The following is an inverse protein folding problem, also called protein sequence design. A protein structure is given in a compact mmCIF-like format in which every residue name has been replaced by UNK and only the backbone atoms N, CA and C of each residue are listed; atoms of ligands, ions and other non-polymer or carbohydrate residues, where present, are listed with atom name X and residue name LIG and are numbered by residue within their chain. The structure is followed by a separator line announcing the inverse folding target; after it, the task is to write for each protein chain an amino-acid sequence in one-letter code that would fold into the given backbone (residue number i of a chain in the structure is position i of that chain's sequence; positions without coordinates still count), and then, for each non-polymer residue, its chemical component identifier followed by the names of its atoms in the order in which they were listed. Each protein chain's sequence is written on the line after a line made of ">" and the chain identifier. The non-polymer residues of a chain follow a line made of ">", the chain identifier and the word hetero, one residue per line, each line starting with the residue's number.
data_IF_456716161243
#
_entry.id   IF_456716161243
#
_cell.length_a   1.000
_cell.length_b   1.000
_cell.length_c   1.000
_cell.angle_alpha   90.00
_cell.angle_beta   90.00
_cell.angle_gamma   90.00
#
_symmetry.space_group_name_H-M   'P 1'
#
loop_
_entity.id
_entity.type
_entity.pdbx_description
1 polymer ?
#
# COMPACT_ATOMS: atom_id res chain seq x y z
N UNK A 1 27.40 -10.15 10.60
CA UNK A 1 26.83 -10.39 10.11
C UNK A 1 25.29 -10.85 11.06
N UNK A 2 25.52 -10.99 12.23
CA UNK A 2 24.50 -10.48 12.96
C UNK A 2 23.78 -9.19 13.26
N UNK A 3 24.46 -7.89 12.91
CA UNK A 3 23.83 -6.55 12.92
C UNK A 3 22.50 -6.52 11.69
N UNK A 4 22.83 -7.09 10.46
CA UNK A 4 21.66 -7.03 9.46
C UNK A 4 20.35 -7.63 9.94
N UNK A 5 20.40 -8.66 10.65
CA UNK A 5 19.49 -9.49 11.14
C UNK A 5 18.52 -8.83 12.23
N UNK A 6 19.20 -8.38 13.09
CA UNK A 6 18.64 -7.48 14.25
C UNK A 6 18.49 -5.69 13.84
N UNK A 7 18.72 -5.22 13.00
CA UNK A 7 18.25 -3.94 12.24
C UNK A 7 17.20 -4.24 11.64
N UNK A 8 16.99 -5.51 10.69
CA UNK A 8 15.78 -5.71 9.60
C UNK A 8 14.74 -5.81 10.82
N UNK A 9 14.80 -6.75 11.95
CA UNK A 9 14.04 -6.91 12.73
C UNK A 9 13.39 -5.92 13.53
N UNK A 10 14.68 -4.25 13.97
CA UNK A 10 14.08 -3.23 14.69
C UNK A 10 13.46 -2.34 13.21
N UNK A 11 14.01 -2.18 12.04
CA UNK A 11 12.83 -1.76 10.95
C UNK A 11 11.26 -2.01 10.84
N UNK A 12 11.51 -3.36 10.55
CA UNK A 12 10.14 -4.53 10.48
C UNK A 12 9.04 -3.61 12.18
N UNK A 13 9.93 -3.43 13.49
CA UNK A 13 8.74 -3.37 14.11
C UNK A 13 8.96 -1.86 14.43
N UNK A 14 9.64 -0.79 13.60
CA UNK A 14 9.25 0.39 13.79
C UNK A 14 8.04 0.43 12.37
N UNK A 15 8.08 -0.53 11.32
CA UNK A 15 7.28 -0.43 10.39
C UNK A 15 5.50 -0.63 11.08
N UNK A 16 5.97 -1.52 11.60
CA UNK A 16 4.42 -2.07 12.24
C UNK A 16 4.54 -1.05 13.28
N UNK A 17 4.49 -0.52 13.62
CA UNK A 17 4.37 0.74 14.93
C UNK A 17 3.38 2.14 14.12
N UNK A 18 4.16 2.13 13.17
CA UNK A 18 3.52 3.23 12.09
C UNK A 18 1.60 2.64 11.63
N UNK A 19 1.97 1.40 11.14
CA UNK A 19 0.73 1.30 10.56
C UNK A 19 -0.48 0.87 11.31
N UNK A 20 0.20 0.25 12.95
CA UNK A 20 -0.54 0.13 13.87
C UNK A 20 -1.50 1.64 14.85
N UNK A 21 -1.09 2.53 14.39
CA UNK A 21 -1.27 3.88 14.85
C UNK A 21 -2.36 4.54 13.80
N UNK A 22 -2.37 3.81 12.44
CA UNK A 22 -3.18 3.95 11.73
C UNK A 22 -4.64 3.46 11.52
N UNK A 23 -4.62 2.60 12.39
CA UNK A 23 -5.97 2.21 12.72
C UNK A 23 -7.06 2.92 13.18
N UNK A 24 -6.65 3.52 14.58
CA UNK A 24 -7.62 4.58 15.41
C UNK A 24 -7.40 5.70 14.13
N UNK A 25 -6.50 6.17 13.32
CA UNK A 25 -6.49 7.24 13.01
C UNK A 25 -7.74 7.44 11.88
N UNK A 26 -7.99 6.16 11.23
CA UNK A 26 -8.97 6.08 10.44
C UNK A 26 -9.92 5.97 10.70
N UNK A 27 -10.59 5.37 11.81
CA UNK A 27 -11.84 5.09 12.58
C UNK A 27 -12.13 6.01 13.33
N UNK A 28 -11.17 6.87 14.17
CA UNK A 28 -11.78 8.24 14.98
C UNK A 28 -11.41 9.07 14.90
N UNK A 29 -10.37 9.53 13.95
CA UNK A 29 -9.64 10.97 13.37
C UNK A 29 -10.46 11.26 12.07
N UNK A 30 -10.39 10.71 11.01
CA UNK A 30 -10.13 10.90 9.52
C UNK A 30 -12.20 10.61 9.33
N UNK A 31 -12.59 9.63 10.09
CA UNK A 31 -14.10 8.86 9.45
C UNK A 31 -13.94 8.63 7.84
N UNK A 32 -12.79 8.07 7.63
CA UNK A 32 -12.71 7.67 5.79
C UNK A 32 -11.47 7.36 5.45
N UNK A 33 -11.30 7.10 4.09
CA UNK A 33 -10.15 7.23 3.42
C UNK A 33 -8.73 7.66 4.19
N UNK A 34 -7.52 7.38 4.46
CA UNK A 34 -6.11 7.91 4.74
C UNK A 34 -5.10 7.03 4.00
N UNK A 35 -3.85 7.68 3.89
CA UNK A 35 -3.06 6.95 3.44
C UNK A 35 -1.80 7.41 4.49
N UNK A 36 -0.71 6.12 4.07
CA UNK A 36 0.62 6.37 4.93
C UNK A 36 1.60 5.98 3.72
N UNK A 37 2.71 7.06 3.45
CA UNK A 37 4.29 6.57 2.61
C UNK A 37 4.84 6.37 2.97
N UNK A 38 5.77 5.63 3.06
CA UNK A 38 7.36 4.99 3.40
C UNK A 38 8.36 5.39 2.22
N UNK A 39 9.19 6.36 2.09
CA UNK A 39 9.90 6.46 1.00
C UNK A 39 11.67 6.65 1.49
N UNK A 40 12.38 6.96 0.52
CA UNK A 40 13.47 6.86 0.76
C UNK A 40 14.49 8.65 0.57
N UNK A 41 13.26 9.79 -0.16
CA UNK A 41 13.47 10.54 0.14
C UNK A 41 12.53 11.27 0.21
N UNK A 42 13.06 12.55 1.13
CA UNK A 42 11.94 13.69 1.57
C UNK A 42 11.70 14.35 0.38
N UNK A 43 10.27 14.53 -0.49
CA UNK A 43 10.05 15.31 -1.37
C UNK A 43 10.53 16.44 -0.88
N UNK A 44 11.57 17.33 -1.78
CA UNK A 44 11.95 18.16 -2.04
C UNK A 44 10.53 19.12 -2.88
N UNK A 45 10.19 19.71 -2.24
CA UNK A 45 8.66 20.76 -2.75
C UNK A 45 7.96 20.42 -3.83
N UNK A 46 6.77 20.42 -3.64
CA UNK A 46 5.59 20.90 -4.28
C UNK A 46 5.61 19.75 -5.56
N UNK A 47 4.53 18.88 -5.72
CA UNK A 47 3.76 18.23 -6.38
C UNK A 47 2.58 17.93 -6.25
N UNK A 48 1.50 18.75 -6.61
CA UNK A 48 0.32 18.49 -6.63
C UNK A 48 -0.76 17.69 -5.66
N UNK A 49 -0.72 17.61 -4.25
CA UNK A 49 -1.90 16.88 -3.33
C UNK A 49 -3.55 16.88 -4.19
N UNK A 50 -4.03 17.75 -5.14
CA UNK A 50 -4.53 18.09 -5.18
C UNK A 50 -5.51 16.86 -6.56
N UNK A 51 -4.70 16.11 -6.82
CA UNK A 51 -5.00 15.43 -8.32
C UNK A 51 -6.04 14.02 -7.86
N UNK A 52 -5.85 13.95 -6.21
CA UNK A 52 -6.63 12.90 -5.71
C UNK A 52 -8.04 12.88 -5.11
N UNK A 53 -7.96 13.94 -4.95
CA UNK A 53 -8.71 14.42 -3.95
C UNK A 53 -10.73 14.42 -4.69
N UNK A 54 -10.39 14.96 -6.09
CA UNK A 54 -12.15 15.66 -6.37
C UNK A 54 -13.01 14.93 -7.14
N UNK A 55 -12.68 13.36 -7.43
CA UNK A 55 -13.92 12.66 -7.42
C UNK A 55 -14.83 12.29 -7.26
N UNK A 56 -14.76 12.13 -5.75
CA UNK A 56 -15.56 11.05 -5.31
C UNK A 56 -16.90 11.50 -4.42
N UNK A 57 -17.44 12.66 -4.58
CA UNK A 57 -18.59 13.21 -3.91
C UNK A 57 -20.17 12.76 -3.88
N UNK A 58 -20.99 12.31 -4.58
CA UNK A 58 -21.96 11.94 -4.46
C UNK A 58 -22.83 10.98 -4.57
N UNK A 59 -22.13 9.58 -4.77
CA UNK A 59 -22.44 8.51 -4.81
C UNK A 59 -22.31 7.46 -3.63
N UNK A 60 -21.62 8.20 -2.49
CA UNK A 60 -21.68 7.67 -1.12
C UNK A 60 -22.97 6.63 -0.25
N UNK A 61 -23.90 7.18 -0.32
CA UNK A 61 -25.17 7.26 0.32
C UNK A 61 -25.71 6.19 0.07
N UNK A 62 -25.70 5.58 -1.23
CA UNK A 62 -26.58 4.63 -2.67
C UNK A 62 -25.90 2.79 -1.98
N UNK A 63 -24.36 2.76 -1.57
CA UNK A 63 -23.59 1.84 -1.66
C UNK A 63 -23.77 0.99 -0.65
N UNK A 64 -23.98 1.96 0.40
CA UNK A 64 -23.14 1.40 2.25
C UNK A 64 -24.91 0.02 2.52
N UNK A 65 -25.74 0.59 2.10
CA UNK A 65 -27.10 -0.85 1.89
C UNK A 65 -26.43 -1.84 1.32
N UNK A 66 -25.85 -2.01 0.19
CA UNK A 66 -25.53 -3.27 -0.61
C UNK A 66 -24.64 -3.95 0.26
N UNK A 67 -23.59 -3.21 1.26
CA UNK A 67 -22.50 -4.22 2.10
C UNK A 67 -22.94 -5.13 2.76
N UNK A 68 -23.94 -4.56 3.83
CA UNK A 68 -25.11 -5.48 4.67
C UNK A 68 -25.68 -6.83 3.85
N UNK A 69 -25.48 -6.75 2.78
CA UNK A 69 -26.52 -7.94 2.41
C UNK A 69 -25.49 -9.27 1.69
N UNK A 70 -24.17 -8.57 1.87
CA UNK A 70 -23.02 -9.41 1.07
C UNK A 70 -22.44 -10.49 2.01
N UNK A 71 -22.63 -11.08 3.53
CA UNK A 71 -22.33 -12.05 4.07
C UNK A 71 -21.15 -12.57 4.01
N UNK A 72 -19.86 -12.15 3.76
CA UNK A 72 -18.63 -12.58 3.74
C UNK A 72 -18.37 -13.49 4.58
N UNK A 73 -17.98 -14.79 4.18
CA UNK A 73 -17.83 -15.69 5.41
C UNK A 73 -15.97 -16.08 4.85
N UNK A 74 -15.19 -16.82 5.53
CA UNK A 74 -13.52 -16.72 5.08
C UNK A 74 -13.51 -17.72 3.72
N UNK A 75 -12.24 -17.06 3.31
CA UNK A 75 -11.98 -17.57 1.99
C UNK A 75 -11.96 -19.22 1.90
N UNK A 76 -11.24 -19.90 0.67
CA UNK A 76 -11.65 -21.23 0.78
C UNK A 76 -9.55 -21.02 0.03
N UNK A 77 -8.93 -21.80 0.56
CA UNK A 77 -7.89 -22.06 -0.33
C UNK A 77 -7.73 -22.27 -1.87
N UNK A 78 -7.11 -21.24 -2.74
CA UNK A 78 -6.90 -21.83 -3.95
C UNK A 78 -5.48 -22.57 -4.34
N UNK A 79 -6.13 -23.78 -4.52
CA UNK A 79 -4.67 -24.56 -4.77
C UNK A 79 -4.99 -24.68 -6.40
N UNK A 80 -4.60 -24.01 -7.04
CA UNK A 80 -4.46 -24.22 -8.08
C UNK A 80 -3.46 -22.86 -8.96
N UNK A 81 -2.27 -23.41 -9.86
CA UNK A 81 -1.60 -22.25 -10.42
C UNK A 81 -2.37 -21.52 -11.85
N UNK A 82 -2.82 -20.84 -11.97
CA UNK A 82 -3.75 -20.00 -12.61
C UNK A 82 -2.12 -19.09 -13.47
N UNK A 83 -2.36 -19.65 -14.74
CA UNK A 83 -1.09 -18.68 -15.69
C UNK A 83 -2.03 -17.35 -15.69
N UNK A 84 -1.15 -16.61 -14.53
CA UNK A 84 -1.44 -15.03 -14.59
C UNK A 84 -0.79 -14.36 -16.03
N UNK A 85 -1.78 -13.41 -16.98
CA UNK A 85 -1.24 -13.39 -18.45
C UNK A 85 -0.55 -11.92 -18.17
N UNK A 86 -0.11 -11.58 -17.74
CA UNK A 86 0.97 -10.37 -17.00
C UNK A 86 0.92 -9.09 -18.10
N UNK A 87 -0.10 -7.91 -17.71
CA UNK A 87 0.23 -6.90 -18.56
C UNK A 87 1.38 -6.82 -19.16
N UNK A 88 2.00 -6.19 -20.49
CA UNK A 88 3.54 -5.89 -20.76
C UNK A 88 3.35 -4.71 -20.87
N UNK A 89 2.48 -3.71 -21.31
CA UNK A 89 2.41 -2.38 -21.08
C UNK A 89 2.08 -1.41 -19.63
N UNK A 90 2.89 -0.49 -20.31
CA UNK A 90 3.04 0.36 -18.27
C UNK A 90 4.11 0.30 -17.38
N UNK A 91 5.06 -0.61 -17.44
CA UNK A 91 5.95 -1.15 -16.73
C UNK A 91 7.09 0.18 -17.16
N UNK A 92 7.27 0.85 -15.91
CA UNK A 92 9.19 1.53 -16.12
C UNK A 92 10.03 0.64 -16.57
N UNK A 93 10.29 1.05 -17.68
CA UNK A 93 12.18 0.19 -18.17
C UNK A 93 13.12 0.80 -18.15
N UNK A 94 13.10 2.03 -17.49
CA UNK A 94 14.42 2.99 -16.87
C UNK A 94 14.11 3.21 -15.82
N UNK A 95 15.57 3.84 -15.09
CA UNK A 95 15.91 3.83 -13.46
C UNK A 95 14.39 4.78 -12.42
N UNK A 96 13.94 4.40 -11.71
CA UNK A 96 12.92 4.83 -10.92
C UNK A 96 13.11 5.83 -10.35
N UNK A 97 12.64 7.00 -10.98
CA UNK A 97 13.17 8.36 -10.04
C UNK A 97 12.18 8.36 -8.51
N UNK A 98 11.42 7.29 -8.72
CA UNK A 98 10.83 7.71 -6.89
C UNK A 98 10.56 6.23 -6.55
N UNK A 99 10.90 5.74 -5.26
CA UNK A 99 10.95 4.38 -4.71
C UNK A 99 10.03 4.52 -3.08
N UNK A 100 8.72 3.99 -3.15
CA UNK A 100 7.77 4.41 -2.47
C UNK A 100 7.07 2.94 -1.96
N UNK A 101 6.60 2.85 -0.52
CA UNK A 101 5.51 1.75 -0.73
C UNK A 101 4.35 2.67 0.21
N UNK A 102 3.76 2.96 -0.43
CA UNK A 102 2.15 3.58 -0.20
C UNK A 102 1.18 2.36 0.68
N UNK A 103 0.42 2.97 1.86
CA UNK A 103 -0.52 2.34 2.25
C UNK A 103 -1.80 2.77 2.25
N UNK A 104 -2.89 2.19 2.17
CA UNK A 104 -4.59 3.07 1.52
C UNK A 104 -5.45 2.09 2.96
N UNK A 105 -5.32 2.98 3.54
CA UNK A 105 -6.54 2.65 4.69
C UNK A 105 -7.74 2.56 5.07
N UNK A 106 -8.80 1.71 4.97
CA UNK A 106 -10.11 1.91 4.30
C UNK A 106 -10.95 1.67 6.43
N UNK A 107 -12.43 1.65 6.43
CA UNK A 107 -13.13 1.51 7.76
C UNK A 107 -12.68 0.03 8.38
N UNK A 108 -12.81 -0.87 7.48
CA UNK A 108 -12.51 -2.51 7.60
C UNK A 108 -10.91 -3.66 7.19
N UNK A 109 -10.63 -3.00 6.61
CA UNK A 109 -9.04 -3.30 6.13
C UNK A 109 -8.00 -1.73 5.23
N UNK A 110 -7.00 -2.75 4.86
CA UNK A 110 -6.04 -1.88 5.02
C UNK A 110 -4.91 -2.34 3.44
N UNK A 111 -4.37 -1.33 3.00
CA UNK A 111 -4.33 -2.98 1.54
C UNK A 111 -2.22 -1.72 1.61
N UNK A 112 -1.11 -2.45 1.00
CA UNK A 112 -0.14 -2.31 0.33
C UNK A 112 -0.94 -2.01 -1.17
N UNK A 113 -0.73 -0.61 -1.28
CA UNK A 113 -1.26 -0.13 -2.72
C UNK A 113 0.16 0.60 -3.19
N UNK A 114 0.59 -0.07 -4.37
CA UNK A 114 2.11 -0.30 -5.30
C UNK A 114 1.91 0.64 -6.37
N UNK A 115 2.06 1.91 -6.91
CA UNK A 115 2.00 2.13 -8.02
C UNK A 115 2.59 1.47 -9.21
N UNK A 116 2.77 1.11 -10.35
CA UNK A 116 3.07 0.35 -11.24
C UNK A 116 4.52 1.57 -11.53
N UNK A 117 4.53 2.92 -11.75
CA UNK A 117 5.94 3.43 -11.78
C UNK A 117 7.08 3.73 -10.43
N UNK A 118 6.68 2.77 -9.41
CA UNK A 118 7.66 2.26 -7.92
C UNK A 118 8.05 0.76 -8.95
N UNK A 119 7.82 0.12 -9.28
CA UNK A 119 8.48 -1.33 -9.35
C UNK A 119 8.80 -1.75 -11.18
N UNK A 120 9.82 -2.19 -11.39
CA UNK A 120 9.55 -3.02 -12.40
C UNK A 120 9.18 -4.33 -12.60
N UNK A 121 8.62 -4.16 -13.60
CA UNK A 121 7.67 -5.72 -14.44
C UNK A 121 8.36 -7.00 -13.61
N UNK A 122 9.56 -7.21 -13.57
CA UNK A 122 10.45 -8.05 -12.90
C UNK A 122 10.17 -8.31 -11.43
N UNK A 123 10.22 -7.13 -10.74
CA UNK A 123 9.70 -7.22 -9.12
C UNK A 123 8.58 -7.44 -9.08
N UNK A 124 7.25 -6.85 -9.50
CA UNK A 124 6.27 -7.05 -8.99
C UNK A 124 5.94 -9.05 -9.62
N UNK A 125 6.44 -9.31 -10.74
CA UNK A 125 6.40 -10.96 -10.91
C UNK A 125 7.30 -11.86 -9.80
N UNK A 126 7.94 -11.24 -9.34
CA UNK A 126 8.92 -11.88 -7.97
C UNK A 126 8.21 -11.76 -6.93
N UNK A 127 7.63 -10.66 -6.67
CA UNK A 127 7.18 -10.42 -5.74
C UNK A 127 5.78 -11.69 -5.49
N UNK A 128 4.93 -11.99 -6.57
CA UNK A 128 3.96 -12.69 -6.54
C UNK A 128 4.46 -13.96 -6.40
N UNK A 129 5.00 -14.59 -6.52
CA UNK A 129 5.95 -15.22 -6.43
C UNK A 129 6.68 -15.67 -5.44
N UNK A 130 7.00 -15.03 -4.81
CA UNK A 130 7.16 -15.17 -3.15
C UNK A 130 6.66 -14.70 -2.22
N UNK A 131 5.82 -14.02 -2.20
CA UNK A 131 5.03 -13.62 -1.19
C UNK A 131 3.32 -13.74 -1.63
N UNK A 132 2.67 -14.37 -0.41
CA UNK A 132 1.26 -14.64 -1.49
C UNK A 132 0.78 -13.77 -0.86
N UNK A 133 -0.43 -13.57 -1.64
CA UNK A 133 -1.41 -12.28 -1.31
C UNK A 133 -1.57 -10.99 -1.78
N UNK A 134 -0.58 -10.98 -2.71
CA UNK A 134 -0.45 -10.53 -4.05
C UNK A 134 -0.95 -10.53 -4.99
N UNK A 135 -1.35 -9.31 -5.65
CA UNK A 135 -2.31 -9.42 -7.03
C UNK A 135 -2.50 -7.94 -7.72
N UNK A 136 -2.41 -8.22 -9.04
CA UNK A 136 -3.07 -6.93 -10.00
C UNK A 136 -4.59 -6.74 -9.32
N UNK A 137 -4.90 -5.11 -9.33
CA UNK A 137 -6.46 -5.04 -9.10
C UNK A 137 -6.82 -4.52 -10.52
N UNK A 138 -6.60 -5.20 -11.50
CA UNK A 138 -7.32 -5.49 -12.61
C UNK A 138 -7.85 -6.84 -12.60
N UNK A 139 -7.23 -7.76 -11.61
CA UNK A 139 -7.30 -8.80 -11.66
C UNK A 139 -8.63 -9.56 -10.79
N UNK A 140 -8.68 -8.01 -10.01
CA UNK A 140 -9.75 -8.43 -8.23
C UNK A 140 -10.18 -7.04 -8.24
N UNK A 141 -11.72 -6.39 -9.17
CA UNK A 141 -11.72 -4.69 -8.85
C UNK A 141 -12.02 -4.60 -7.76
N UNK A 142 -13.33 -6.04 -6.97
CA UNK A 142 -13.48 -5.48 -6.10
C UNK A 142 -12.58 -4.84 -4.66
N UNK A 143 -11.29 -4.86 -5.23
CA UNK A 143 -10.51 -4.19 -3.89
C UNK A 143 -10.49 -2.87 -4.71
N UNK A 144 -10.81 -2.63 -5.46
CA UNK A 144 -10.74 -0.80 -5.73
C UNK A 144 -11.00 0.29 -4.85
N UNK A 145 -10.07 1.32 -4.46
CA UNK A 145 -10.38 2.06 -3.33
C UNK A 145 -11.10 3.12 -4.02
N UNK A 146 -12.40 4.09 -3.57
CA UNK A 146 -12.99 4.61 -3.63
C UNK A 146 -12.36 5.48 -3.95
N UNK A 147 -12.68 6.27 -5.42
CA UNK A 147 -12.17 7.22 -6.05
C UNK A 147 -10.61 7.46 -6.87
N UNK A 148 -10.91 6.16 -7.08
CA UNK A 148 -9.45 5.61 -7.92
C UNK A 148 -9.36 5.47 -9.27
N UNK A 149 -8.57 6.10 -10.10
CA UNK A 149 -8.13 6.09 -11.22
C UNK A 149 -7.71 4.94 -11.86
N UNK A 150 -8.76 3.81 -12.04
CA UNK A 150 -8.27 2.47 -12.23
C UNK A 150 -7.41 2.18 -14.05
N UNK A 151 -7.92 3.14 -14.76
CA UNK A 151 -8.03 3.28 -16.34
C UNK A 151 -6.45 3.41 -16.50
N UNK A 152 -5.73 3.99 -15.79
CA UNK A 152 -4.48 4.73 -16.18
C UNK A 152 -3.06 3.93 -16.09
N UNK A 153 -3.39 2.88 -14.18
CA UNK A 153 -2.34 2.38 -13.77
C UNK A 153 -3.48 0.85 -13.14
N UNK A 154 -2.07 0.00 -13.24
CA UNK A 154 -2.50 -1.46 -12.52
C UNK A 154 -1.63 -0.59 -11.39
N UNK A 155 -2.67 -0.30 -9.74
CA UNK A 155 -2.05 -0.62 -8.77
C UNK A 155 -1.79 -2.56 -8.09
N UNK A 156 -0.99 -2.77 -7.79
CA UNK A 156 -0.11 -3.99 -7.18
C UNK A 156 -0.30 -3.82 -6.12
N UNK A 157 -1.39 -4.63 -5.08
CA UNK A 157 -2.04 -4.66 -4.40
C UNK A 157 -1.97 -6.11 -3.38
N UNK A 158 -1.99 -5.70 -2.02
CA UNK A 158 -2.02 -6.62 -1.10
C UNK A 158 -3.13 -6.27 -0.25
N UNK A 159 -4.02 -6.85 0.85
CA UNK A 159 -5.16 -6.62 1.09
C UNK A 159 -4.57 -7.26 3.01
N UNK A 160 -4.65 -6.65 3.82
CA UNK A 160 -4.52 -6.75 5.20
C UNK A 160 -5.75 -6.51 6.07
N UNK A 161 -6.01 -6.86 7.01
CA UNK A 161 -7.06 -6.46 7.82
C UNK A 161 -6.29 -6.16 9.42
N UNK A 162 -7.02 -4.86 9.55
CA UNK A 162 -6.61 -4.47 11.31
C UNK A 162 -6.38 -6.10 12.46
N UNK A 163 -5.19 -5.85 12.69
CA UNK A 163 -4.54 -6.88 13.48
C UNK A 163 -3.38 -7.14 12.97
N UNK A 164 -3.14 -7.19 11.05
CA UNK A 164 -1.69 -8.00 10.64
C UNK A 164 -0.77 -7.26 10.13
N UNK A 165 -0.87 -5.87 11.15
CA UNK A 165 0.53 -4.74 10.68
C UNK A 165 1.67 -5.20 10.86
N UNK A 166 1.91 -6.44 11.78
CA UNK A 166 3.49 -6.77 11.36
C UNK A 166 3.42 -7.71 10.31
N UNK A 167 2.58 -8.70 9.98
CA UNK A 167 2.66 -9.17 8.39
C UNK A 167 2.55 -8.19 7.18
N UNK A 168 2.05 -7.17 7.45
CA UNK A 168 2.40 -5.89 6.16
C UNK A 168 4.05 -5.18 6.70
N UNK A 169 4.43 -4.94 7.69
CA UNK A 169 5.48 -4.08 8.04
C UNK A 169 6.69 -5.78 7.38
N UNK A 170 6.72 -6.74 7.47
CA UNK A 170 6.84 -7.50 7.15
C UNK A 170 7.18 -7.66 5.70
N UNK A 171 6.24 -7.56 4.84
CA UNK A 171 5.83 -7.41 3.16
C UNK A 171 6.68 -5.90 2.85
N UNK A 172 6.42 -4.86 3.60
CA UNK A 172 7.15 -3.75 3.26
C UNK A 172 8.85 -4.04 3.72
N UNK A 173 9.23 -4.25 4.30
CA UNK A 173 10.67 -4.96 5.01
C UNK A 173 11.20 -5.86 3.38
N UNK A 174 10.38 -6.66 2.91
CA UNK A 174 10.84 -7.17 2.13
C UNK A 174 11.33 -6.36 0.52
N UNK A 175 10.10 -5.51 0.10
CA UNK A 175 10.18 -4.93 -0.64
C UNK A 175 11.58 -3.80 -0.45
N UNK A 176 11.74 -2.79 0.50
CA UNK A 176 12.59 -2.32 0.62
C UNK A 176 14.15 -2.83 0.46
N UNK A 177 14.57 -4.31 1.22
CA UNK A 177 16.04 -4.56 1.59
C UNK A 177 16.18 -5.13 0.76
N UNK A 178 15.43 -6.45 0.16
CA UNK A 178 14.88 -7.64 -0.29
C UNK A 178 15.28 -7.32 -1.87
N UNK A 179 14.30 -6.66 -2.26
CA UNK A 179 13.62 -6.47 -3.82
C UNK A 179 14.48 -5.55 -3.77
N UNK A 180 14.24 -4.31 -3.87
CA UNK A 180 14.64 -3.22 -3.86
C UNK A 180 16.68 -2.94 -3.59
N UNK A 181 16.99 -3.64 -2.60
CA UNK A 181 18.23 -4.04 -1.82
C UNK A 181 18.45 -2.82 -1.22
N UNK A 182 17.66 -1.57 -0.50
CA UNK A 182 18.35 -0.76 -0.12
C UNK A 182 19.20 -1.35 1.31
N UNK A 183 20.11 -0.45 1.78
CA UNK A 183 20.90 -0.49 3.11
C UNK A 183 19.43 -0.77 3.77
N UNK A 184 19.92 -1.51 4.92
CA UNK A 184 18.69 -1.56 6.41
C UNK A 184 19.14 -0.30 7.22
N UNK A 185 20.07 -0.32 6.73
CA UNK A 185 20.24 1.27 8.09
C UNK A 185 20.10 2.75 6.90
N UNK A 186 19.50 2.68 5.60
CA UNK A 186 19.11 3.83 5.05
C UNK A 186 17.95 4.77 5.66
N UNK A 187 18.08 6.04 5.27
CA UNK A 187 17.31 7.10 6.29
C UNK A 187 15.97 6.78 5.28
N UNK A 188 14.53 6.02 6.00
CA UNK A 188 13.53 6.50 5.51
C UNK A 188 12.36 7.19 6.22
N UNK A 189 11.83 7.71 5.43
CA UNK A 189 11.27 9.18 5.78
C UNK A 189 9.42 8.30 6.00
N UNK A 190 8.44 8.73 6.70
CA UNK A 190 7.06 8.81 7.04
C UNK A 190 6.24 9.49 6.37
N UNK A 191 5.32 9.72 5.42
CA UNK A 191 4.08 10.70 5.28
C UNK A 191 2.93 9.94 5.77
N UNK A 192 1.68 10.44 6.24
CA UNK A 192 0.63 10.35 6.90
C UNK A 192 -0.58 10.86 6.69
N UNK A 193 -1.53 11.10 6.04
CA UNK A 193 -2.31 12.02 5.44
C UNK A 193 -3.66 11.47 5.88
N UNK A 194 -4.79 12.13 5.99
CA UNK A 194 -6.23 11.95 5.66
C UNK A 194 -6.54 12.45 4.26
N UNK A 195 -7.09 11.34 3.33
CA UNK A 195 -7.54 11.66 1.84
C UNK A 195 -8.85 13.23 2.06
N UNK A 196 -8.14 14.23 1.30
CA UNK A 196 -8.77 15.49 0.92
C UNK A 196 -8.32 16.27 1.76
N UNK A 197 -6.78 16.30 2.35
CA UNK A 197 -5.61 17.00 3.21
C UNK A 197 -6.75 17.52 4.79
N UNK A 198 -7.40 16.99 5.39
CA UNK A 198 -8.25 17.32 6.76
C UNK A 198 -7.01 17.02 7.91
N UNK A 199 -6.30 15.83 7.85
CA UNK A 199 -5.64 15.66 8.79
C UNK A 199 -4.44 15.19 8.48
N UNK A 200 -3.08 15.84 8.85
CA UNK A 200 -1.96 15.42 8.68
C UNK A 200 -1.10 14.97 10.10
N UNK A 201 -0.67 13.74 10.11
CA UNK A 201 -0.32 13.61 11.18
C UNK A 201 0.99 13.09 10.92
N UNK A 202 2.33 12.65 9.85
CA UNK A 202 3.38 12.79 9.92
C UNK A 202 3.20 13.40 8.22
N UNK A 203 4.42 14.22 8.26
CA UNK A 203 5.01 15.19 7.30
C UNK A 203 7.04 14.90 6.74
N UNK A 204 6.99 13.65 6.08
CA UNK A 204 8.41 13.14 6.44
C UNK A 204 9.28 13.12 7.41
N UNK A 205 8.35 12.20 8.74
CA UNK A 205 9.54 12.54 9.70
C UNK A 205 10.23 11.20 9.49
N UNK A 206 11.73 11.17 9.85
CA UNK A 206 12.34 10.02 9.85
C UNK A 206 12.05 8.82 10.44
N UNK A 207 12.39 7.65 10.33
CA UNK A 207 12.23 6.60 11.27
C UNK A 207 13.51 5.35 11.15
#
# INVERSE_FOLDING_TARGET
>A
MQDYHLERATRISQFARHLSGMHARAHHEAHGPCFMIFSENKPDGLGDEKTLAESARPEMETVLERFTLAGIQSMPHLDSPIPLEIPGEGWKQDDSGSRYVQFSFEEKWFCIDIPRDTLFRFEGETMMKQRQGFFYLCDRPQFTLYGEDVEGHDPFRKIYLYGDEESAAQDMAYIFFQLWRFPVDSPLYVKACAFGGKYDWEDYDPI
#
